data_IF_084725750660
#
_entry.id   IF_084725750660
#
_cell.length_a   1.000
_cell.length_b   1.000
_cell.length_c   1.000
_cell.angle_alpha   90.00
_cell.angle_beta   90.00
_cell.angle_gamma   90.00
#
_symmetry.space_group_name_H-M   'P 1'
#
loop_
_entity.id
_entity.type
_entity.pdbx_description
1 polymer ?
#
# COMPACT_ATOMS: atom_id res chain seq x y z
N UNK A 1 2.69 -4.66 3.69
CA UNK A 1 1.51 -4.11 3.58
C UNK A 1 0.57 -5.12 4.55
N UNK A 2 0.93 -5.58 5.23
CA UNK A 2 -0.14 -6.87 5.36
C UNK A 2 -0.62 -6.36 7.38
N UNK A 3 -1.81 -6.63 7.47
CA UNK A 3 -2.65 -6.50 8.60
C UNK A 3 -1.92 -7.06 9.88
N UNK A 4 -1.85 -5.70 10.89
CA UNK A 4 -1.49 -6.73 12.21
C UNK A 4 -2.18 -7.56 13.11
N UNK A 5 -3.79 -7.55 12.59
CA UNK A 5 -5.32 -7.76 13.35
C UNK A 5 -5.60 -9.19 12.69
N UNK A 6 -5.26 -9.49 11.22
CA UNK A 6 -5.55 -10.34 10.46
C UNK A 6 -4.73 -10.64 9.20
N UNK A 7 -4.06 -11.68 9.52
CA UNK A 7 -3.21 -12.27 8.69
C UNK A 7 -3.84 -12.73 7.23
N UNK A 8 -2.80 -12.20 6.26
CA UNK A 8 -2.84 -12.35 4.71
C UNK A 8 -3.79 -11.79 4.41
N UNK A 9 -4.32 -10.69 4.94
CA UNK A 9 -4.88 -9.53 4.68
C UNK A 9 -3.93 -8.33 4.67
N UNK A 10 -4.48 -7.52 3.39
CA UNK A 10 -3.51 -6.33 2.80
C UNK A 10 -4.11 -4.82 2.03
N UNK A 11 -3.64 -4.00 2.49
CA UNK A 11 -4.74 -2.91 2.12
C UNK A 11 -3.27 -2.18 1.74
N UNK A 12 -3.72 -1.35 0.28
CA UNK A 12 -2.79 -0.56 -0.36
C UNK A 12 -3.45 0.48 -1.01
N UNK A 13 -2.76 1.91 -1.39
CA UNK A 13 -3.26 3.30 -2.08
C UNK A 13 -4.33 3.93 -1.28
N UNK A 14 -4.59 4.31 -1.77
CA UNK A 14 -5.40 5.61 -0.94
C UNK A 14 -6.47 5.47 0.07
N UNK A 15 -7.09 3.61 0.39
CA UNK A 15 -8.12 3.21 1.09
C UNK A 15 -6.55 3.35 2.66
N UNK A 16 -5.99 3.44 2.71
CA UNK A 16 -5.03 3.51 3.68
C UNK A 16 -5.27 5.08 4.03
N UNK A 17 -4.84 5.37 5.63
CA UNK A 17 -4.42 6.87 5.69
C UNK A 17 -3.42 7.86 5.74
N UNK A 18 -3.50 7.89 4.28
CA UNK A 18 -2.01 8.40 3.74
C UNK A 18 -2.26 9.90 2.48
N UNK A 19 -2.35 10.40 2.44
CA UNK A 19 -2.35 11.88 1.84
C UNK A 19 -1.18 12.83 1.50
N UNK A 20 -0.59 12.34 0.11
CA UNK A 20 0.55 13.09 -0.33
C UNK A 20 0.08 14.47 -0.80
N UNK A 21 0.93 15.32 -1.53
CA UNK A 21 0.68 16.79 -1.39
C UNK A 21 0.00 16.93 -3.50
N UNK A 22 -0.49 17.88 -3.83
CA UNK A 22 -0.89 17.41 -5.03
C UNK A 22 0.36 17.56 -5.77
N UNK A 23 0.82 17.28 -7.20
CA UNK A 23 1.43 16.48 -7.81
C UNK A 23 2.35 15.33 -8.11
N UNK A 24 1.04 14.14 -7.66
CA UNK A 24 1.36 12.47 -8.69
C UNK A 24 2.04 12.02 -7.25
N UNK A 25 1.93 12.51 -5.99
CA UNK A 25 2.28 11.82 -4.80
C UNK A 25 1.82 10.73 -4.52
N UNK A 26 0.77 10.72 -4.48
CA UNK A 26 -0.49 9.79 -4.39
C UNK A 26 -0.71 8.59 -5.22
N UNK A 27 -0.27 9.20 -6.57
CA UNK A 27 -0.05 7.96 -7.64
C UNK A 27 1.78 7.07 -6.86
N UNK A 28 2.49 7.76 -7.02
CA UNK A 28 3.39 7.10 -6.41
C UNK A 28 3.23 6.39 -5.16
N UNK A 29 2.71 6.78 -4.23
CA UNK A 29 2.42 5.82 -3.05
C UNK A 29 1.72 4.71 -2.88
N UNK A 30 0.56 4.68 -4.11
CA UNK A 30 -0.09 3.55 -4.41
C UNK A 30 0.13 2.45 -5.43
N UNK A 31 1.41 2.93 -5.87
CA UNK A 31 2.77 1.78 -6.66
C UNK A 31 3.65 1.59 -6.07
N UNK A 32 3.99 2.04 -5.13
CA UNK A 32 5.05 1.54 -3.82
C UNK A 32 3.91 0.63 -3.10
N UNK A 33 3.15 0.48 -2.31
CA UNK A 33 2.17 -0.13 -1.47
C UNK A 33 1.97 -1.10 -2.15
N UNK A 34 1.72 -0.69 -3.55
CA UNK A 34 0.98 -2.50 -4.09
C UNK A 34 2.46 -3.08 -5.03
N UNK A 35 3.71 -2.38 -5.25
CA UNK A 35 4.72 -3.60 -5.02
C UNK A 35 5.11 -4.11 -4.17
N UNK A 36 4.97 -3.11 -2.70
CA UNK A 36 5.45 -4.09 -1.08
C UNK A 36 4.40 -5.07 -1.09
N UNK A 37 3.27 -5.08 -1.49
CA UNK A 37 2.07 -6.09 -1.01
C UNK A 37 2.80 -7.61 -1.59
N UNK A 38 2.44 -7.27 -2.88
CA UNK A 38 2.73 -8.27 -3.93
C UNK A 38 4.02 -9.28 -3.79
N UNK A 39 5.29 -8.12 -3.17
CA UNK A 39 6.38 -8.99 -3.23
C UNK A 39 6.62 -9.11 -2.04
N UNK A 40 5.70 -9.47 -0.71
CA UNK A 40 5.75 -9.88 0.44
C UNK A 40 4.42 -10.92 0.25
N UNK A 41 3.90 -11.55 -0.48
CA UNK A 41 2.56 -12.07 -0.96
C UNK A 41 3.23 -13.28 -1.74
N UNK A 42 4.44 -12.84 -2.92
CA UNK A 42 5.04 -13.86 -3.71
C UNK A 42 6.69 -14.48 -3.04
N UNK A 43 6.97 -13.47 -1.72
CA UNK A 43 7.91 -14.34 -1.11
C UNK A 43 7.83 -15.42 0.01
#
# INVERSE_FOLDING_TARGET
MMSKKQKKLYFVGEVLDVVGRRGGYNFAFAWSSAYLAANNITK
#
